data_IF_731747579102
#
_entry.id   IF_731747579102
#
_cell.length_a   1.000
_cell.length_b   1.000
_cell.length_c   1.000
_cell.angle_alpha   90.00
_cell.angle_beta   90.00
_cell.angle_gamma   90.00
#
_symmetry.space_group_name_H-M   'P 1'
#
loop_
_entity.id
_entity.type
_entity.pdbx_description
1 polymer ?
#
# COMPACT_ATOMS: atom_id res chain seq x y z
N UNK A 1 43.53 56.99 -40.00
CA UNK A 1 44.12 55.85 -39.43
C UNK A 1 42.75 54.77 -39.13
N UNK A 2 42.79 53.34 -39.63
CA UNK A 2 42.49 52.03 -39.18
C UNK A 2 40.80 52.48 -40.05
N UNK A 3 40.32 51.56 -40.70
CA UNK A 3 40.40 50.28 -40.99
C UNK A 3 40.25 49.11 -40.50
N UNK A 4 38.61 49.57 -40.23
CA UNK A 4 37.94 48.27 -38.96
C UNK A 4 37.44 46.88 -40.19
N UNK A 5 38.47 45.74 -39.90
CA UNK A 5 38.30 44.34 -40.27
C UNK A 5 37.02 43.72 -39.92
N UNK A 6 36.69 42.91 -40.67
CA UNK A 6 35.67 41.60 -41.12
C UNK A 6 36.38 40.70 -40.21
N UNK A 7 35.55 40.16 -39.54
CA UNK A 7 35.65 38.76 -38.60
C UNK A 7 34.92 37.61 -39.02
N UNK A 8 35.31 36.58 -40.12
CA UNK A 8 34.59 35.82 -40.58
C UNK A 8 33.98 34.38 -39.60
N UNK A 9 32.99 34.61 -38.76
CA UNK A 9 32.14 33.56 -37.82
C UNK A 9 32.32 32.24 -39.17
N UNK A 10 32.62 31.03 -38.48
CA UNK A 10 32.79 30.20 -38.85
C UNK A 10 31.34 29.61 -38.67
N UNK A 11 31.05 28.56 -40.02
CA UNK A 11 29.19 27.64 -39.99
C UNK A 11 29.53 26.46 -39.43
N UNK A 12 28.81 26.25 -38.35
CA UNK A 12 28.92 24.91 -37.88
C UNK A 12 27.73 24.58 -38.01
N UNK A 13 27.41 23.62 -39.24
CA UNK A 13 26.43 22.68 -39.37
C UNK A 13 25.94 21.39 -38.61
N UNK A 14 24.87 21.91 -37.71
CA UNK A 14 24.56 20.72 -36.48
C UNK A 14 23.25 20.35 -37.39
N UNK A 15 23.71 19.13 -37.90
CA UNK A 15 22.82 18.25 -38.22
C UNK A 15 21.59 17.62 -37.41
N UNK A 16 20.15 18.11 -37.05
CA UNK A 16 19.11 18.12 -36.29
C UNK A 16 18.79 16.28 -36.89
N UNK A 17 19.55 15.35 -35.93
CA UNK A 17 18.79 14.36 -36.64
C UNK A 17 17.57 13.98 -35.54
N UNK A 18 16.59 14.13 -36.32
CA UNK A 18 15.22 13.50 -36.50
C UNK A 18 15.03 12.17 -35.81
N UNK A 19 14.70 12.84 -34.09
CA UNK A 19 14.51 11.57 -33.18
C UNK A 19 13.05 11.48 -33.38
N UNK A 20 12.92 10.14 -34.28
CA UNK A 20 11.70 8.93 -34.18
C UNK A 20 11.03 8.59 -33.24
N UNK A 21 10.09 9.74 -32.57
CA UNK A 21 8.97 9.18 -31.57
C UNK A 21 8.06 7.99 -31.99
N UNK A 22 8.60 6.84 -31.77
CA UNK A 22 8.23 5.71 -31.45
C UNK A 22 6.09 5.77 -30.49
N UNK A 23 5.86 6.48 -31.25
CA UNK A 23 4.70 6.32 -30.86
C UNK A 23 3.72 5.00 -30.06
N UNK A 24 3.87 5.67 -28.95
CA UNK A 24 3.49 4.59 -27.66
C UNK A 24 1.96 4.57 -27.98
N UNK A 25 1.95 3.10 -28.60
CA UNK A 25 0.75 2.43 -28.49
C UNK A 25 -0.27 2.56 -27.23
N UNK A 26 -1.04 3.54 -27.19
CA UNK A 26 -1.81 3.80 -25.72
C UNK A 26 -3.08 2.61 -26.12
N UNK A 27 -2.98 1.53 -25.75
CA UNK A 27 -4.39 0.84 -25.78
C UNK A 27 -5.37 1.08 -25.28
N UNK A 28 -6.17 1.14 -25.83
CA UNK A 28 -7.41 2.25 -25.76
C UNK A 28 -7.93 1.29 -24.48
N UNK A 29 -8.41 1.72 -23.17
CA UNK A 29 -9.01 1.03 -22.02
C UNK A 29 -10.43 -0.11 -22.77
N UNK A 30 -10.30 -0.85 -21.98
CA UNK A 30 -11.31 -1.69 -22.44
C UNK A 30 -12.68 -1.48 -21.85
N UNK A 31 -13.93 -1.93 -22.84
CA UNK A 31 -15.03 -1.02 -22.18
C UNK A 31 -15.50 -1.63 -20.56
N UNK A 32 -14.76 -3.19 -20.63
CA UNK A 32 -14.89 -3.70 -19.26
C UNK A 32 -14.24 -2.69 -18.33
N UNK A 33 -12.73 -2.17 -18.46
CA UNK A 33 -11.97 -1.62 -17.96
C UNK A 33 -12.38 -0.19 -17.04
N UNK A 34 -13.23 0.56 -17.84
CA UNK A 34 -14.12 1.78 -17.82
C UNK A 34 -15.22 1.66 -17.38
N UNK A 35 -15.71 0.41 -17.42
CA UNK A 35 -16.77 -0.06 -16.31
C UNK A 35 -16.61 -0.38 -14.99
N UNK A 36 -15.54 -1.06 -14.71
CA UNK A 36 -14.64 -1.41 -13.60
C UNK A 36 -14.22 -0.23 -13.18
N UNK A 37 -13.31 1.07 -13.41
CA UNK A 37 -13.43 2.28 -12.84
C UNK A 37 -14.34 3.14 -12.52
N UNK A 38 -15.56 3.14 -13.72
CA UNK A 38 -16.46 3.87 -13.28
C UNK A 38 -17.53 3.33 -11.83
N UNK A 39 -17.46 1.84 -11.73
CA UNK A 39 -18.06 1.41 -10.08
C UNK A 39 -16.91 1.88 -9.18
N UNK A 40 -15.87 1.20 -9.19
CA UNK A 40 -14.80 1.63 -8.24
C UNK A 40 -15.30 3.02 -7.99
N UNK A 41 -15.29 4.36 -8.72
CA UNK A 41 -15.32 5.62 -8.02
C UNK A 41 -16.91 6.17 -7.82
N UNK A 42 -17.90 5.26 -8.48
CA UNK A 42 -18.91 5.32 -7.12
C UNK A 42 -19.23 4.73 -6.56
N UNK A 43 -18.37 3.45 -5.83
CA UNK A 43 -18.10 2.94 -4.46
C UNK A 43 -18.48 4.02 -3.17
N UNK A 44 -19.76 3.88 -2.63
CA UNK A 44 -19.78 4.53 -1.68
C UNK A 44 -18.62 4.16 -0.09
N UNK A 45 -17.69 3.12 0.08
CA UNK A 45 -16.55 3.12 0.79
C UNK A 45 -15.85 3.45 0.13
N UNK A 46 -15.11 4.38 -0.56
CA UNK A 46 -14.14 5.01 -1.13
C UNK A 46 -14.65 6.65 -0.84
N UNK A 47 -15.50 6.74 -1.04
CA UNK A 47 -16.28 8.10 -0.48
C UNK A 47 -15.77 8.03 1.01
N UNK A 48 -16.45 7.46 1.44
CA UNK A 48 -16.80 7.07 3.28
C UNK A 48 -15.03 6.47 3.87
N UNK A 49 -14.14 6.26 2.66
CA UNK A 49 -12.59 6.26 3.42
C UNK A 49 -12.18 7.30 3.34
N UNK A 50 -12.37 8.51 2.38
CA UNK A 50 -11.69 9.81 2.14
C UNK A 50 -12.56 10.51 3.67
N UNK A 51 -13.32 10.42 3.59
CA UNK A 51 -14.17 11.09 5.01
C UNK A 51 -13.73 11.17 6.42
N UNK A 52 -13.94 9.72 6.34
CA UNK A 52 -13.32 9.52 8.22
C UNK A 52 -11.36 9.13 8.10
N UNK A 53 -11.06 9.36 6.90
CA UNK A 53 -9.45 9.44 6.69
C UNK A 53 -8.90 8.47 7.39
N UNK A 54 -9.39 7.27 6.58
CA UNK A 54 -8.95 6.00 6.13
C UNK A 54 -7.85 5.78 4.80
N UNK A 55 -7.04 5.12 4.97
CA UNK A 55 -6.02 5.43 3.53
C UNK A 55 -6.64 4.11 2.10
N UNK A 56 -7.34 3.55 2.82
CA UNK A 56 -8.28 2.80 1.56
C UNK A 56 -9.51 1.95 2.41
N UNK A 57 -10.41 1.81 1.19
CA UNK A 57 -12.06 1.08 1.93
C UNK A 57 -11.62 -0.42 2.52
N UNK A 58 -10.61 -0.74 2.13
CA UNK A 58 -10.56 -2.00 3.13
C UNK A 58 -10.52 -1.94 4.55
N UNK A 59 -10.27 -0.96 5.05
CA UNK A 59 -10.42 -0.77 6.55
C UNK A 59 -11.77 -0.84 6.94
N UNK A 60 -13.03 -0.95 5.88
CA UNK A 60 -14.45 -1.21 6.53
C UNK A 60 -14.43 -2.70 7.03
N UNK A 61 -13.59 -3.57 6.02
CA UNK A 61 -13.63 -4.78 6.38
C UNK A 61 -13.30 -5.55 7.75
N UNK A 62 -12.66 -4.68 8.29
CA UNK A 62 -12.07 -4.98 9.54
C UNK A 62 -12.49 -4.26 10.95
N UNK A 63 -12.95 -3.24 10.40
CA UNK A 63 -14.05 -2.72 11.36
C UNK A 63 -15.45 -3.22 11.38
N UNK A 64 -16.05 -4.22 10.31
CA UNK A 64 -17.09 -4.96 10.54
C UNK A 64 -16.55 -6.43 11.13
N UNK A 65 -15.91 -6.58 10.91
CA UNK A 65 -15.42 -7.95 11.50
C UNK A 65 -15.04 -7.90 13.11
N UNK A 66 -14.24 -6.80 13.78
CA UNK A 66 -14.10 -6.31 14.99
C UNK A 66 -15.33 -5.95 15.67
N UNK A 67 -16.53 -5.51 14.92
CA UNK A 67 -17.40 -4.55 15.82
C UNK A 67 -18.56 -5.93 15.79
N UNK A 68 -18.52 -7.36 15.18
CA UNK A 68 -19.08 -8.63 15.75
C UNK A 68 -18.53 -9.06 16.37
N UNK A 69 -16.67 -9.10 16.23
CA UNK A 69 -16.45 -10.60 16.92
C UNK A 69 -15.32 -9.78 18.00
N UNK A 70 -15.28 -8.70 18.28
CA UNK A 70 -14.40 -8.23 19.34
C UNK A 70 -13.09 -8.83 19.46
N UNK A 71 -12.28 -8.84 18.06
CA UNK A 71 -10.90 -9.56 18.31
C UNK A 71 -9.95 -8.40 18.38
N UNK A 72 -9.74 -7.04 18.59
CA UNK A 72 -9.24 -6.25 18.84
C UNK A 72 -9.68 -5.74 20.62
N UNK A 73 -8.79 -5.59 21.14
CA UNK A 73 -8.80 -4.50 22.29
C UNK A 73 -7.96 -3.73 22.85
N UNK A 74 -8.02 -2.92 23.72
CA UNK A 74 -6.50 -2.19 24.31
C UNK A 74 -5.45 -3.16 24.62
N UNK A 75 -4.41 -2.82 24.38
CA UNK A 75 -3.05 -3.61 25.12
C UNK A 75 -3.00 -4.91 24.30
N UNK A 76 -3.83 -5.25 22.87
CA UNK A 76 -3.09 -6.83 22.44
C UNK A 76 -1.87 -6.03 21.34
N UNK A 77 -1.12 -7.10 21.13
CA UNK A 77 0.06 -7.15 20.05
C UNK A 77 -0.35 -7.87 19.02
N UNK A 78 -0.32 -6.55 17.88
CA UNK A 78 -1.35 -7.20 16.42
C UNK A 78 -0.08 -7.48 15.50
N UNK A 79 -0.59 -8.72 14.46
CA UNK A 79 0.80 -8.75 13.32
C UNK A 79 0.03 -8.15 12.37
N UNK A 80 -0.13 -7.00 11.73
CA UNK A 80 -0.73 -7.19 10.15
C UNK A 80 0.11 -7.13 8.77
N UNK A 81 -0.05 -8.72 8.53
CA UNK A 81 0.32 -9.22 6.95
C UNK A 81 -0.44 -9.04 6.17
N UNK A 82 0.18 -8.16 4.92
CA UNK A 82 -0.39 -7.52 3.49
C UNK A 82 -1.03 -6.40 4.01
N UNK A 83 0.11 -5.58 4.80
CA UNK A 83 -0.53 -3.89 5.41
C UNK A 83 -0.38 -3.36 4.63
N UNK A 84 0.09 -3.11 2.99
CA UNK A 84 0.07 -1.77 2.45
C UNK A 84 -1.25 -1.89 2.01
N UNK A 85 -1.98 -0.68 2.09
CA UNK A 85 -1.24 0.50 1.94
C UNK A 85 -1.18 1.25 3.61
N UNK A 86 -2.07 0.35 4.72
CA UNK A 86 -1.55 1.14 5.91
C UNK A 86 -3.15 0.83 6.73
N UNK A 87 -4.19 -0.01 5.70
CA UNK A 87 -5.78 1.00 6.41
C UNK A 87 -6.15 -0.32 7.09
N UNK A 88 -5.69 -1.47 7.70
CA UNK A 88 -5.74 -2.45 8.80
C UNK A 88 -5.06 -2.00 9.85
N UNK A 89 -4.00 -1.57 9.70
CA UNK A 89 -3.03 -1.17 10.57
C UNK A 89 -3.84 -0.23 11.17
N UNK A 90 -4.03 0.82 10.33
CA UNK A 90 -5.19 2.41 10.74
C UNK A 90 -6.18 2.19 12.06
N UNK A 91 -7.08 0.75 11.64
CA UNK A 91 -7.73 0.59 12.49
C UNK A 91 -7.54 -0.23 13.62
N UNK A 92 -6.35 -0.92 13.49
CA UNK A 92 -5.86 -1.58 14.88
C UNK A 92 -4.88 -0.84 15.26
N UNK A 93 -4.00 0.27 15.34
CA UNK A 93 -3.84 1.72 16.05
C UNK A 93 -4.78 2.17 17.36
N UNK A 94 -5.63 2.04 16.38
CA UNK A 94 -7.03 2.53 17.06
C UNK A 94 -7.96 1.97 18.25
N UNK A 95 -8.11 0.49 17.77
CA UNK A 95 -8.83 -0.65 19.21
C UNK A 95 -7.81 -1.27 19.92
N UNK A 96 -6.83 -1.00 19.24
CA UNK A 96 -5.49 -1.53 20.72
C UNK A 96 -5.09 -0.45 21.12
N UNK A 97 -5.14 0.75 21.10
CA UNK A 97 -4.40 1.65 21.55
C UNK A 97 -2.88 1.84 21.75
N UNK A 98 -2.56 1.59 20.60
CA UNK A 98 -1.27 1.35 20.19
C UNK A 98 -0.45 2.80 20.14
N UNK A 99 -1.15 4.01 19.69
CA UNK A 99 -0.29 5.40 20.14
C UNK A 99 -1.20 5.82 21.44
N UNK A 100 -1.28 5.10 22.68
CA UNK A 100 -1.67 5.84 23.65
C UNK A 100 -2.55 6.55 23.78
N UNK A 101 -3.13 7.06 23.02
CA UNK A 101 -3.94 8.51 23.00
C UNK A 101 -5.07 8.22 24.23
N UNK A 102 -5.49 7.11 24.60
CA UNK A 102 -6.49 6.89 26.27
C UNK A 102 -5.68 6.50 26.60
N UNK A 103 -5.06 7.27 28.08
CA UNK A 103 -4.61 7.08 29.32
C UNK A 103 -5.00 6.06 30.39
N UNK A 104 -6.14 6.01 29.93
CA UNK A 104 -7.17 4.66 31.38
C UNK A 104 -6.99 3.16 30.18
N UNK A 105 -6.48 3.06 29.65
CA UNK A 105 -6.73 1.92 28.64
C UNK A 105 -4.76 1.19 28.75
N UNK A 106 -4.83 0.10 28.58
CA UNK A 106 -3.25 -0.79 28.25
C UNK A 106 -3.43 -0.19 27.30
N UNK A 107 -1.72 -0.17 26.71
CA UNK A 107 -1.31 0.75 25.29
C UNK A 107 -1.00 -0.74 24.76
N UNK A 108 -0.92 -0.99 23.33
CA UNK A 108 -0.83 -1.90 22.63
C UNK A 108 0.44 -1.75 21.49
N UNK A 109 0.34 -2.87 20.39
CA UNK A 109 1.31 -2.32 19.79
C UNK A 109 0.62 -3.43 18.31
N UNK A 110 1.46 -2.72 17.52
CA UNK A 110 1.16 -2.93 15.84
C UNK A 110 2.40 -3.12 15.01
N UNK A 111 2.85 -4.18 14.31
CA UNK A 111 3.39 -4.51 13.62
C UNK A 111 2.72 -5.23 11.74
N UNK A 112 3.15 -3.79 11.18
CA UNK A 112 2.79 -4.57 9.77
C UNK A 112 4.20 -4.97 9.15
N UNK A 113 3.53 -5.83 7.64
CA UNK A 113 4.77 -6.68 7.22
C UNK A 113 4.15 -6.78 5.80
N UNK A 114 5.15 -6.01 4.93
CA UNK A 114 4.45 -6.86 3.22
C UNK A 114 5.90 -6.56 2.49
N UNK A 115 5.33 -6.55 1.14
CA UNK A 115 6.17 -6.56 0.03
C UNK A 115 6.82 -5.05 -0.35
N UNK A 116 5.65 -4.13 -0.24
CA UNK A 116 5.18 -3.08 -0.88
C UNK A 116 5.70 -2.10 0.64
N UNK A 117 6.58 -1.20 -0.46
CA UNK A 117 6.55 -0.14 0.74
C UNK A 117 5.11 0.66 2.22
N UNK A 118 5.24 0.69 2.80
CA UNK A 118 4.10 1.54 3.61
C UNK A 118 4.55 2.50 4.61
N UNK A 119 3.80 3.69 4.16
CA UNK A 119 3.94 4.99 4.16
C UNK A 119 4.13 5.27 5.89
N UNK A 120 4.66 5.69 6.76
CA UNK A 120 4.93 5.43 8.06
C UNK A 120 3.54 6.12 8.55
N UNK A 121 2.89 5.25 10.13
CA UNK A 121 1.51 5.69 10.76
C UNK A 121 2.19 5.77 12.36
N UNK A 122 1.58 6.93 12.67
CA UNK A 122 1.72 6.82 14.43
C UNK A 122 0.85 5.77 15.13
N UNK A 123 1.75 5.04 16.23
CA UNK A 123 1.49 3.71 16.74
C UNK A 123 1.61 2.35 16.18
N UNK A 124 2.17 2.61 14.56
CA UNK A 124 2.33 1.17 14.16
C UNK A 124 4.06 1.45 13.68
N UNK A 125 4.31 0.04 13.73
CA UNK A 125 6.25 -0.34 13.38
C UNK A 125 5.64 -1.34 11.73
N UNK A 126 6.23 -0.73 11.01
CA UNK A 126 6.20 -1.60 9.88
C UNK A 126 7.75 -2.16 9.35
N UNK A 127 7.40 -3.21 8.85
CA UNK A 127 8.70 -4.30 8.42
C UNK A 127 8.50 -4.25 6.95
N UNK A 128 8.75 -3.46 6.43
CA UNK A 128 8.96 -3.42 4.79
C UNK A 128 9.71 -2.41 3.53
N UNK A 129 10.21 -3.37 2.78
CA UNK A 129 9.57 -4.38 2.41
C UNK A 129 10.62 -5.46 2.54
N UNK A 130 9.30 -6.64 2.92
CA UNK A 130 9.50 -7.58 3.22
C UNK A 130 8.62 -9.07 3.16
N UNK A 131 9.21 -10.30 2.94
CA UNK A 131 8.42 -11.54 2.98
C UNK A 131 8.43 -11.99 3.86
N UNK A 132 6.64 -12.52 4.39
CA UNK A 132 6.46 -13.12 5.86
C UNK A 132 7.07 -14.37 5.87
N UNK A 133 7.18 -15.25 4.31
CA UNK A 133 7.46 -16.60 4.26
C UNK A 133 8.98 -16.65 4.42
N UNK A 134 9.95 -15.64 4.61
CA UNK A 134 11.40 -15.62 5.09
C UNK A 134 11.50 -16.07 6.16
N UNK A 135 12.42 -16.73 6.33
CA UNK A 135 13.15 -17.00 8.26
C UNK A 135 13.06 -16.35 8.49
N UNK A 136 14.41 -15.14 7.99
CA UNK A 136 14.65 -14.10 8.27
C UNK A 136 13.32 -12.88 8.67
N UNK A 137 12.69 -12.87 7.70
CA UNK A 137 11.43 -11.51 8.11
C UNK A 137 11.12 -12.44 9.52
N UNK A 138 10.78 -13.68 9.61
CA UNK A 138 10.02 -14.43 10.75
C UNK A 138 10.88 -14.11 12.14
N UNK A 139 12.10 -13.95 11.51
CA UNK A 139 12.82 -13.90 12.90
C UNK A 139 12.88 -12.29 13.71
N UNK A 140 12.57 -11.40 12.32
CA UNK A 140 13.09 -10.29 12.47
C UNK A 140 11.25 -9.88 13.56
N UNK A 141 9.96 -10.22 12.97
CA UNK A 141 9.32 -10.21 13.65
C UNK A 141 9.22 -10.77 15.37
N UNK A 142 9.53 -11.78 15.37
CA UNK A 142 9.61 -12.00 16.71
C UNK A 142 10.47 -11.62 17.67
N UNK A 143 11.02 -10.48 16.88
CA UNK A 143 12.49 -9.47 17.82
C UNK A 143 11.89 -8.40 18.11
N UNK A 144 10.43 -7.56 16.99
CA UNK A 144 10.29 -6.33 16.74
C UNK A 144 9.08 -6.75 17.80
N UNK A 145 8.07 -8.08 17.67
CA UNK A 145 6.61 -8.11 18.88
C UNK A 145 7.06 -7.85 20.31
N UNK A 146 6.67 -7.33 21.12
CA UNK A 146 6.94 -7.88 22.98
C UNK A 146 6.49 -8.86 23.54
N UNK A 147 7.61 -9.42 23.93
CA UNK A 147 7.86 -10.60 24.54
C UNK A 147 7.53 -11.54 23.28
N UNK A 148 8.21 -11.62 22.08
CA UNK A 148 7.76 -12.07 21.19
C UNK A 148 7.01 -13.05 20.27
N UNK A 149 5.58 -12.68 21.00
CA UNK A 149 4.49 -13.08 20.21
C UNK A 149 3.10 -12.30 19.92
N UNK A 150 2.35 -12.47 19.36
CA UNK A 150 1.18 -11.73 18.66
C UNK A 150 0.44 -12.68 19.52
N UNK A 151 -0.68 -11.43 19.72
CA UNK A 151 -2.06 -11.58 20.59
C UNK A 151 -3.44 -12.36 18.88
N UNK A 152 -2.72 -11.51 18.03
CA UNK A 152 -4.24 -11.18 16.71
C UNK A 152 -2.72 -11.36 15.37
N UNK A 153 -3.01 -11.75 14.87
CA UNK A 153 -2.72 -11.72 13.59
C UNK A 153 -3.55 -11.17 11.96
N UNK A 154 -3.87 -10.42 11.70
CA UNK A 154 -4.86 -10.21 10.63
C UNK A 154 -3.97 -10.08 9.23
N UNK A 155 -5.08 -10.79 8.16
CA UNK A 155 -4.32 -10.75 7.02
C UNK A 155 -5.40 -10.44 5.99
N UNK A 156 -5.08 -9.55 4.97
CA UNK A 156 -6.00 -8.93 3.64
C UNK A 156 -4.79 -9.41 2.57
N UNK A 157 -4.29 -10.60 2.44
CA UNK A 157 -3.54 -10.86 1.46
C UNK A 157 -4.29 -10.97 0.33
N UNK A 158 -4.65 -10.79 -0.87
CA UNK A 158 -5.27 -11.16 -1.85
C UNK A 158 -3.81 -11.59 -3.00
N UNK A 159 -3.69 -13.03 -4.19
CA UNK A 159 -3.48 -12.69 -5.27
C UNK A 159 -3.77 -11.28 -5.89
N UNK A 160 -2.54 -11.08 -6.74
CA UNK A 160 -3.23 -9.89 -7.68
C UNK A 160 -4.40 -10.74 -8.87
N UNK A 161 -5.45 -10.17 -8.85
CA UNK A 161 -6.45 -10.43 -9.99
C UNK A 161 -5.89 -10.00 -11.54
N UNK A 162 -5.49 -11.55 -11.77
CA UNK A 162 -5.36 -11.24 -13.86
C UNK A 162 -6.20 -10.51 -14.32
N UNK A 163 -7.72 -10.82 -14.16
CA UNK A 163 -8.95 -9.81 -14.62
C UNK A 163 -9.94 -11.93 -15.22
N UNK A 164 -8.82 -12.52 -15.94
CA UNK A 164 -9.40 -13.73 -15.88
C UNK A 164 -9.96 -14.96 -14.73
N UNK A 165 -10.89 -14.85 -14.78
CA UNK A 165 -11.94 -15.43 -13.35
C UNK A 165 -11.62 -16.86 -13.03
N UNK A 166 -11.34 -17.86 -14.03
CA UNK A 166 -10.68 -19.14 -13.68
C UNK A 166 -9.36 -19.07 -13.16
N UNK A 167 -8.37 -18.70 -13.88
CA UNK A 167 -6.90 -17.98 -13.14
C UNK A 167 -6.90 -17.84 -11.95
N UNK A 168 -7.46 -16.60 -11.45
CA UNK A 168 -7.91 -16.10 -10.19
C UNK A 168 -8.19 -17.04 -9.27
N UNK A 169 -9.84 -17.95 -9.63
CA UNK A 169 -9.87 -18.73 -8.82
C UNK A 169 -8.58 -19.93 -8.63
N UNK A 170 -7.91 -20.60 -9.36
CA UNK A 170 -6.92 -21.38 -9.04
C UNK A 170 -5.84 -20.87 -8.09
N UNK A 171 -5.52 -19.60 -8.64
CA UNK A 171 -4.77 -19.23 -7.42
C UNK A 171 -5.42 -18.81 -6.11
N UNK A 172 -6.59 -18.61 -5.88
CA UNK A 172 -7.29 -18.42 -4.27
C UNK A 172 -7.15 -19.71 -3.80
N UNK A 173 -7.21 -21.02 -4.31
CA UNK A 173 -7.96 -22.74 -3.73
C UNK A 173 -6.17 -23.74 -3.69
N UNK A 174 -5.06 -22.53 -4.62
CA UNK A 174 -3.46 -23.38 -4.31
C UNK A 174 -2.95 -23.27 -2.88
N UNK A 175 -3.40 -22.84 -2.15
CA UNK A 175 -2.74 -22.76 -0.80
C UNK A 175 -2.64 -23.50 -0.06
#
# INVERSE_FOLDING_TARGET
>A
GGGGRSWKLIGAALRCQRFHAAGSHCKGRTGAEHLWLTRHFKDPFVKAAKVESYRCRSAFKLLEVDDRHKILRPGLRVLDCGAAPGAWSQVAVQRVNAAGTDPSAPVGFVLGVDLLHVFPLEGATFLCPADVTDPKTLQRIRELLPGGRADVILSDMAPNATGIRSLDHDRLIGF
#
